data_IF_225563325925
#
_entry.id   IF_225563325925
#
_cell.length_a   1.000
_cell.length_b   1.000
_cell.length_c   1.000
_cell.angle_alpha   90.00
_cell.angle_beta   90.00
_cell.angle_gamma   90.00
#
_symmetry.space_group_name_H-M   'P 1'
#
loop_
_entity.id
_entity.type
_entity.pdbx_description
1 polymer ?
#
# COMPACT_ATOMS: atom_id res chain seq x y z
N UNK A 1 8.76 12.95 19.75
CA UNK A 1 7.64 13.44 18.69
C UNK A 1 7.48 12.62 17.59
N UNK A 2 7.94 14.15 16.64
CA UNK A 2 7.78 14.07 15.78
C UNK A 2 8.21 13.30 14.35
N UNK A 3 9.49 12.68 15.11
CA UNK A 3 9.94 11.20 14.20
C UNK A 3 9.18 10.09 14.25
N UNK A 4 8.34 9.73 15.69
CA UNK A 4 7.56 8.76 16.24
C UNK A 4 6.23 8.99 14.99
N UNK A 5 5.98 10.29 14.77
CA UNK A 5 4.84 10.29 13.57
C UNK A 5 5.28 10.54 12.17
N UNK A 6 6.14 10.20 11.76
CA UNK A 6 7.23 10.40 10.31
C UNK A 6 7.01 9.21 10.15
N UNK A 7 7.82 8.26 11.15
CA UNK A 7 8.38 6.81 11.58
C UNK A 7 6.83 5.82 11.25
N UNK A 8 6.02 6.00 11.53
CA UNK A 8 4.62 5.01 11.80
C UNK A 8 3.79 5.73 11.11
N UNK A 9 3.40 6.97 11.35
CA UNK A 9 2.53 7.65 10.03
C UNK A 9 2.11 7.84 8.68
N UNK A 10 3.19 8.03 8.19
CA UNK A 10 3.64 7.75 6.78
C UNK A 10 3.41 6.39 6.44
N UNK A 11 3.83 6.10 6.87
CA UNK A 11 3.57 3.76 6.81
C UNK A 11 2.05 3.34 6.90
N UNK A 12 1.73 4.03 7.93
CA UNK A 12 0.40 3.46 8.07
C UNK A 12 -0.80 4.66 6.61
N UNK A 13 -0.31 5.92 6.46
CA UNK A 13 -1.22 6.71 5.12
C UNK A 13 -0.95 5.89 4.18
N UNK A 14 0.23 5.31 3.72
CA UNK A 14 0.48 4.99 2.59
C UNK A 14 -0.26 3.77 2.53
N UNK A 15 -0.70 2.55 3.71
CA UNK A 15 -1.04 1.35 3.66
C UNK A 15 -2.66 1.63 3.80
N UNK A 16 -3.63 2.88 3.95
CA UNK A 16 -4.75 3.41 4.04
C UNK A 16 -4.93 3.80 2.62
N UNK A 17 -4.34 4.68 2.18
CA UNK A 17 -4.33 4.83 0.31
C UNK A 17 -4.22 3.55 -0.51
N UNK A 18 -3.27 2.69 -0.07
CA UNK A 18 -3.02 1.28 -1.12
C UNK A 18 -4.76 0.44 -1.08
N UNK A 19 -5.20 0.50 0.61
CA UNK A 19 -6.00 -0.24 0.81
C UNK A 19 -7.63 0.37 -0.05
N UNK A 20 -7.67 1.29 -0.14
CA UNK A 20 -8.82 2.03 -0.92
C UNK A 20 -8.74 2.20 -2.44
N UNK A 21 -7.26 2.10 -2.74
CA UNK A 21 -7.18 1.75 -4.42
C UNK A 21 -7.12 0.72 -4.85
N UNK A 22 -6.98 -0.42 -3.78
CA UNK A 22 -7.31 -2.23 -3.83
C UNK A 22 -9.19 -2.44 -4.39
N UNK A 23 -9.38 -1.83 -3.11
CA UNK A 23 -10.83 -1.75 -2.97
C UNK A 23 -11.43 -1.05 -4.27
N UNK A 24 -11.06 -0.13 -4.98
CA UNK A 24 -11.82 0.74 -6.06
C UNK A 24 -11.29 0.05 -7.32
N UNK A 25 -10.32 -0.72 -7.52
CA UNK A 25 -9.70 -1.27 -8.76
C UNK A 25 -10.73 -2.61 -8.65
N UNK A 26 -10.70 -3.60 -7.30
CA UNK A 26 -11.67 -4.62 -7.84
C UNK A 26 -12.82 -4.40 -7.90
N UNK A 27 -13.55 -3.31 -7.49
CA UNK A 27 -15.21 -3.06 -7.63
C UNK A 27 -15.13 -3.01 -8.94
N UNK A 28 -14.32 -2.35 -9.56
CA UNK A 28 -14.47 -1.53 -11.08
C UNK A 28 -14.04 -3.34 -11.98
N UNK A 29 -13.13 -3.79 -11.22
CA UNK A 29 -12.93 -5.09 -12.28
C UNK A 29 -14.08 -6.12 -11.89
N UNK A 30 -14.80 -6.28 -10.77
CA UNK A 30 -16.05 -7.35 -11.13
C UNK A 30 -16.88 -6.82 -11.39
N UNK A 31 -17.25 -5.23 -12.00
CA UNK A 31 -18.00 -4.45 -12.27
C UNK A 31 -18.31 -4.64 -14.15
N UNK A 32 -17.00 -4.57 -14.18
CA UNK A 32 -16.76 -5.07 -15.35
C UNK A 32 -16.99 -6.27 -16.34
N UNK A 33 -16.74 -7.22 -15.10
CA UNK A 33 -16.81 -8.62 -15.79
C UNK A 33 -18.29 -8.65 -15.54
N UNK A 34 -19.30 -8.36 -14.56
CA UNK A 34 -20.64 -8.61 -14.64
C UNK A 34 -21.23 -7.95 -15.74
N UNK A 35 -21.00 -6.31 -15.93
CA UNK A 35 -21.76 -5.73 -17.09
C UNK A 35 -20.87 -5.18 -18.17
N UNK A 36 -20.11 -5.56 -19.23
CA UNK A 36 -19.12 -5.33 -20.16
C UNK A 36 -19.09 -4.30 -20.48
N UNK A 37 -17.86 -3.11 -20.36
CA UNK A 37 -17.69 -1.98 -20.93
C UNK A 37 -17.98 -0.62 -19.84
N UNK A 38 -18.48 -1.12 -19.01
CA UNK A 38 -18.98 0.06 -17.59
C UNK A 38 -17.79 0.47 -17.26
N UNK A 39 -16.44 0.20 -17.45
CA UNK A 39 -15.40 0.89 -17.36
C UNK A 39 -14.45 0.84 -18.38
N UNK A 40 -13.56 2.02 -18.94
CA UNK A 40 -12.81 1.84 -20.35
C UNK A 40 -11.52 1.06 -19.95
N UNK A 41 -10.89 0.32 -21.06
CA UNK A 41 -9.82 -0.69 -20.96
C UNK A 41 -9.05 0.54 -20.63
N UNK A 42 -8.67 1.80 -20.59
CA UNK A 42 -7.87 2.52 -20.24
C UNK A 42 -8.50 2.99 -18.88
N UNK A 43 -9.15 3.16 -18.01
CA UNK A 43 -9.35 3.16 -16.65
C UNK A 43 -8.61 2.10 -16.26
N UNK A 44 -8.87 1.02 -16.26
CA UNK A 44 -8.59 -0.20 -15.99
C UNK A 44 -7.12 -0.43 -15.23
N UNK A 45 -6.93 -0.09 -16.57
CA UNK A 45 -5.30 -0.64 -16.96
C UNK A 45 -4.19 1.09 -15.79
N UNK A 46 -4.75 2.34 -16.14
CA UNK A 46 -4.62 3.05 -15.10
C UNK A 46 -4.74 3.04 -13.49
N UNK A 47 -5.45 2.31 -13.23
CA UNK A 47 -6.07 2.14 -12.00
C UNK A 47 -4.93 0.76 -11.39
N UNK A 48 -5.09 -0.16 -12.74
CA UNK A 48 -3.68 -0.99 -12.09
C UNK A 48 -2.22 -0.77 -12.50
N UNK A 49 -1.76 0.26 -12.79
CA UNK A 49 -0.96 0.53 -12.74
C UNK A 49 -0.49 1.15 -11.67
N UNK A 50 -1.60 2.32 -11.29
CA UNK A 50 -1.43 3.07 -9.99
C UNK A 50 -1.51 2.20 -8.83
N UNK A 51 -2.09 0.77 -8.90
CA UNK A 51 -1.71 -0.29 -7.87
C UNK A 51 -0.34 -1.04 -7.43
N UNK A 52 0.22 -0.73 -8.31
CA UNK A 52 1.56 -1.65 -9.12
C UNK A 52 2.50 -0.57 -8.31
N UNK A 53 2.61 0.15 -8.53
CA UNK A 53 3.53 1.62 -7.96
C UNK A 53 3.12 1.82 -6.69
N UNK A 54 2.11 1.96 -5.81
CA UNK A 54 1.51 1.97 -4.48
C UNK A 54 1.68 0.39 -3.36
N UNK A 55 1.72 -0.91 -4.46
CA UNK A 55 2.33 -1.88 -3.93
C UNK A 55 4.15 -2.10 -3.47
N UNK A 56 4.90 -1.27 -4.50
CA UNK A 56 6.21 -1.17 -4.84
C UNK A 56 6.55 0.04 -3.47
N UNK A 57 6.10 1.38 -3.57
CA UNK A 57 5.95 1.81 -2.38
C UNK A 57 5.71 1.49 -1.05
N UNK A 58 4.56 0.65 -0.62
CA UNK A 58 4.22 -0.02 0.65
C UNK A 58 5.54 -1.14 1.15
N UNK A 59 5.52 -1.97 -0.14
CA UNK A 59 6.83 -3.24 0.41
C UNK A 59 7.88 -2.33 0.80
N UNK A 60 8.41 -1.05 0.21
CA UNK A 60 9.74 -0.58 0.88
C UNK A 60 9.49 -0.02 2.23
N UNK A 61 8.33 0.87 2.31
CA UNK A 61 7.91 1.27 3.61
C UNK A 61 7.72 0.12 4.31
N UNK A 62 7.24 -1.19 4.16
CA UNK A 62 6.73 -2.34 4.57
C UNK A 62 8.46 -2.94 5.60
N UNK A 63 9.49 -3.08 4.44
CA UNK A 63 10.70 -3.46 5.11
C UNK A 63 11.37 -2.40 5.79
N UNK A 64 11.20 -1.36 5.83
CA UNK A 64 11.94 0.19 6.19
C UNK A 64 11.26 -0.11 8.41
N UNK A 65 10.02 -0.35 7.98
CA UNK A 65 9.21 -0.68 9.75
C UNK A 65 9.77 -1.78 10.11
N UNK A 66 9.92 -2.79 9.16
CA UNK A 66 9.82 -4.35 10.02
C UNK A 66 11.13 -4.58 10.49
N UNK A 67 12.19 -4.06 9.50
CA UNK A 67 13.57 -4.22 9.79
C UNK A 67 14.22 -3.33 10.89
N UNK A 68 13.56 -2.33 11.37
CA UNK A 68 13.73 -1.31 12.23
C UNK A 68 12.96 -2.31 13.71
N UNK A 69 12.06 -2.74 13.73
CA UNK A 69 11.51 -3.30 14.75
C UNK A 69 12.27 -4.81 15.05
N UNK A 70 13.17 -5.54 14.16
CA UNK A 70 13.96 -6.40 14.33
C UNK A 70 14.97 -6.14 14.64
N UNK A 71 16.09 -4.61 14.63
CA UNK A 71 17.16 -3.84 14.63
C UNK A 71 16.95 -3.44 16.31
N UNK A 72 15.30 -3.43 16.85
CA UNK A 72 15.31 -2.67 18.20
C UNK A 72 15.38 -3.99 18.94
N UNK A 73 14.69 -5.24 18.90
CA UNK A 73 14.98 -6.70 19.25
C UNK A 73 15.78 -6.98 19.63
N UNK A 74 16.95 -6.93 18.39
CA UNK A 74 18.23 -7.56 18.99
C UNK A 74 18.75 -6.51 19.94
N UNK A 75 18.80 -5.01 19.77
CA UNK A 75 19.20 -4.05 20.88
C UNK A 75 19.31 -4.56 22.59
N UNK A 76 17.29 -4.90 22.25
CA UNK A 76 17.12 -4.91 23.59
C UNK A 76 17.79 -6.34 24.45
N UNK A 77 17.60 -7.40 23.08
CA UNK A 77 18.21 -9.06 23.53
C UNK A 77 20.06 -8.99 23.56
N UNK A 78 20.34 -8.27 23.43
CA UNK A 78 21.94 -7.88 23.59
C UNK A 78 22.62 -6.68 24.51
N UNK A 79 21.62 -5.91 25.07
CA UNK A 79 21.95 -5.06 26.38
C UNK A 79 21.82 -5.99 27.89
#
# INVERSE_FOLDING_TARGET
MIYLYLFFGIPIAVTAVFIVSLFLFLYAWIKNNNAPGSFSKQQIRSRSIFLIVMSVIFGILFLVVVGFIIMLMFSIAYM
#
